data_IF_662743376759
#
_entry.id   IF_662743376759
#
_cell.length_a   1.000
_cell.length_b   1.000
_cell.length_c   1.000
_cell.angle_alpha   90.00
_cell.angle_beta   90.00
_cell.angle_gamma   90.00
#
_symmetry.space_group_name_H-M   'P 1'
#
loop_
_entity.id
_entity.type
_entity.pdbx_description
1 polymer ?
#
# COMPACT_ATOMS: atom_id res chain seq x y z
N UNK A 1 58.81 -16.82 -25.45
CA UNK A 1 58.65 -16.70 -24.23
C UNK A 1 57.70 -15.42 -24.02
N UNK A 2 56.30 -15.47 -23.59
CA UNK A 2 55.10 -14.73 -24.14
C UNK A 2 54.37 -14.46 -22.72
N UNK A 3 54.66 -13.47 -22.07
CA UNK A 3 54.44 -13.88 -20.54
C UNK A 3 52.48 -12.55 -21.05
N UNK A 4 52.06 -13.73 -20.65
CA UNK A 4 50.42 -13.27 -20.70
C UNK A 4 50.08 -12.57 -19.07
N UNK A 5 49.81 -11.22 -19.49
CA UNK A 5 49.03 -11.07 -18.31
C UNK A 5 47.45 -10.92 -17.93
N UNK A 6 46.81 -11.13 -17.20
CA UNK A 6 45.95 -11.44 -16.70
C UNK A 6 45.33 -10.47 -15.93
N UNK A 7 44.85 -9.16 -16.31
CA UNK A 7 44.22 -8.49 -15.35
C UNK A 7 42.87 -8.50 -14.84
N UNK A 8 42.71 -8.66 -13.57
CA UNK A 8 41.85 -9.24 -12.63
C UNK A 8 40.94 -7.99 -12.19
N UNK A 9 39.60 -7.68 -13.14
CA UNK A 9 38.94 -6.83 -12.87
C UNK A 9 38.15 -7.20 -11.51
N UNK A 10 38.50 -6.32 -10.28
CA UNK A 10 37.43 -6.92 -9.11
C UNK A 10 36.45 -5.96 -9.00
N UNK A 11 34.89 -6.49 -9.47
CA UNK A 11 34.00 -5.39 -9.55
C UNK A 11 33.19 -5.75 -8.12
N UNK A 12 33.74 -4.31 -7.84
CA UNK A 12 32.87 -4.08 -6.26
C UNK A 12 31.36 -4.16 -6.27
N UNK A 13 30.85 -4.83 -6.01
CA UNK A 13 29.48 -4.72 -5.78
C UNK A 13 28.92 -4.32 -4.56
N UNK A 14 29.21 -2.19 -4.65
CA UNK A 14 28.46 -1.40 -3.01
C UNK A 14 26.96 -1.97 -3.19
N UNK A 15 26.64 -2.53 -2.23
CA UNK A 15 24.84 -2.82 -1.59
C UNK A 15 24.76 -1.88 -0.84
N UNK A 16 23.51 -0.85 -1.39
CA UNK A 16 23.34 0.17 -0.69
C UNK A 16 22.42 -0.41 0.48
N UNK A 17 22.90 -0.48 1.10
CA UNK A 17 22.01 -1.04 2.49
C UNK A 17 20.31 0.22 3.05
N UNK A 18 19.32 -0.53 2.18
CA UNK A 18 18.03 0.67 2.96
C UNK A 18 17.87 0.36 4.48
N UNK A 19 18.03 1.76 5.24
CA UNK A 19 17.91 1.72 6.60
C UNK A 19 16.26 2.59 7.04
N UNK A 20 15.27 1.44 8.26
CA UNK A 20 14.46 2.15 8.59
C UNK A 20 14.69 3.41 8.99
N UNK A 21 14.33 4.34 8.41
CA UNK A 21 14.56 5.97 8.72
C UNK A 21 13.74 6.56 10.10
N UNK A 22 12.08 5.56 10.15
CA UNK A 22 11.71 6.43 11.27
C UNK A 22 9.94 6.59 10.85
N UNK A 23 9.11 7.01 11.90
CA UNK A 23 7.64 7.08 11.59
C UNK A 23 7.94 8.10 10.38
N UNK A 24 6.20 7.49 9.78
CA UNK A 24 5.57 9.63 8.95
C UNK A 24 4.65 9.95 9.30
N UNK A 25 4.97 11.54 9.76
CA UNK A 25 4.01 12.30 10.29
C UNK A 25 2.66 12.51 9.61
N UNK A 26 2.48 11.91 8.23
CA UNK A 26 1.39 11.92 7.30
C UNK A 26 1.73 11.05 6.85
N UNK A 27 0.43 10.55 6.17
CA UNK A 27 0.60 9.37 4.68
C UNK A 27 -0.96 9.61 4.45
N UNK A 28 -0.65 10.10 3.16
CA UNK A 28 -1.67 10.48 1.98
C UNK A 28 -2.04 9.59 1.47
N UNK A 29 -3.53 9.25 0.90
CA UNK A 29 -4.08 8.64 -0.50
C UNK A 29 -5.04 9.72 -0.62
N UNK A 30 -5.51 9.31 -2.35
CA UNK A 30 -6.34 9.49 -2.98
C UNK A 30 -7.41 8.64 -3.14
N UNK A 31 -8.29 8.67 -2.05
CA UNK A 31 -9.60 7.07 -1.97
C UNK A 31 -10.68 7.90 -2.91
N UNK A 32 -10.72 7.05 -3.71
CA UNK A 32 -11.77 6.78 -5.02
C UNK A 32 -12.94 5.65 -4.68
N UNK A 33 -12.87 5.31 -3.42
CA UNK A 33 -14.28 4.02 -2.92
C UNK A 33 -13.81 2.62 -1.91
N UNK A 34 -14.23 2.53 -1.63
CA UNK A 34 -14.14 1.58 -1.05
C UNK A 34 -15.39 0.24 -0.80
N UNK A 35 -14.72 -1.09 -0.51
CA UNK A 35 -15.60 -2.25 -0.63
C UNK A 35 -15.39 -2.93 0.64
N UNK A 36 -16.46 -3.77 0.88
CA UNK A 36 -16.24 -4.97 2.12
C UNK A 36 -16.47 -6.35 1.60
N UNK A 37 -15.94 -6.91 1.77
CA UNK A 37 -16.60 -8.79 1.62
C UNK A 37 -16.71 -9.62 3.17
N UNK A 38 -17.52 -9.97 3.58
CA UNK A 38 -17.11 -11.32 4.29
C UNK A 38 -16.82 -12.33 3.86
N UNK A 39 -16.14 -12.19 2.67
CA UNK A 39 -14.98 -13.30 2.69
C UNK A 39 -13.35 -12.89 2.41
N UNK A 40 -12.75 -13.53 3.05
CA UNK A 40 -11.43 -13.56 3.02
C UNK A 40 -10.85 -13.51 1.83
N UNK A 41 -11.37 -14.26 1.24
CA UNK A 41 -10.91 -14.14 -0.70
C UNK A 41 -11.24 -12.67 -1.37
N UNK A 42 -11.91 -11.93 -0.34
CA UNK A 42 -12.49 -10.48 -1.46
C UNK A 42 -13.48 -10.80 -2.33
N UNK A 43 -14.44 -11.89 -2.40
CA UNK A 43 -15.21 -12.24 -3.30
C UNK A 43 -16.26 -11.58 -2.89
N UNK A 44 -17.38 -11.00 -4.08
CA UNK A 44 -18.70 -10.88 -3.82
C UNK A 44 -18.60 -9.43 -2.58
N UNK A 45 -17.79 -8.65 -3.22
CA UNK A 45 -17.70 -7.40 -2.37
C UNK A 45 -18.95 -6.50 -2.56
N UNK A 46 -19.18 -6.20 -1.31
CA UNK A 46 -20.84 -4.56 -1.03
C UNK A 46 -19.25 -3.69 -1.04
N UNK A 47 -19.99 -2.61 -2.19
CA UNK A 47 -19.66 -1.06 -2.23
C UNK A 47 -20.13 0.09 -1.13
N UNK A 48 -19.43 0.35 -0.25
CA UNK A 48 -19.47 1.02 0.85
C UNK A 48 -19.98 2.37 0.25
N UNK A 49 -18.31 2.93 -0.29
CA UNK A 49 -19.10 4.20 -1.05
C UNK A 49 -18.07 4.19 -2.55
N UNK A 50 -18.21 5.32 -3.12
CA UNK A 50 -17.79 6.05 -4.21
C UNK A 50 -17.49 7.17 -4.81
N UNK A 51 -16.22 7.92 -5.25
CA UNK A 51 -15.82 9.17 -5.66
C UNK A 51 -15.20 8.96 -6.91
N UNK A 52 -15.62 9.62 -7.39
CA UNK A 52 -14.53 9.42 -9.07
C UNK A 52 -13.79 10.18 -9.42
N UNK A 53 -13.68 11.87 -8.33
CA UNK A 53 -12.56 12.23 -8.46
C UNK A 53 -11.61 12.43 -7.47
N UNK A 54 -12.04 12.37 -6.31
CA UNK A 54 -11.30 11.79 -4.70
C UNK A 54 -10.48 13.24 -4.66
N UNK A 55 -10.00 12.88 -3.39
CA UNK A 55 -8.87 14.10 -2.79
C UNK A 55 -7.81 12.91 -1.96
N UNK A 56 -6.90 13.58 -1.72
CA UNK A 56 -6.10 13.19 -1.14
C UNK A 56 -6.04 13.24 0.53
N UNK A 57 -6.44 12.62 1.36
CA UNK A 57 -6.73 12.10 2.83
C UNK A 57 -5.44 11.53 3.37
N UNK A 58 -4.97 12.44 4.38
CA UNK A 58 -4.34 11.57 5.50
C UNK A 58 -5.00 10.97 6.51
N UNK A 59 -4.52 9.34 6.23
CA UNK A 59 -5.27 8.41 7.26
C UNK A 59 -4.34 7.77 8.18
N UNK A 60 -3.33 8.66 8.86
CA UNK A 60 -2.82 8.54 9.99
C UNK A 60 -3.56 9.81 10.76
N UNK A 61 -4.12 10.48 10.29
CA UNK A 61 -5.53 11.51 11.49
C UNK A 61 -6.62 10.98 11.66
N UNK A 62 -7.13 9.32 11.21
CA UNK A 62 -8.49 9.07 10.74
C UNK A 62 -9.75 9.88 10.53
N UNK A 63 -9.22 10.19 9.29
CA UNK A 63 -10.35 10.43 8.14
C UNK A 63 -11.69 9.93 8.31
N UNK A 64 -12.75 10.80 7.95
CA UNK A 64 -13.64 9.97 7.06
C UNK A 64 -13.90 9.65 5.73
N UNK A 65 -13.69 8.55 5.35
CA UNK A 65 -13.55 8.59 3.88
C UNK A 65 -14.12 8.77 2.95
N UNK A 66 -15.40 8.05 3.49
CA UNK A 66 -16.44 7.76 3.14
C UNK A 66 -17.84 7.70 3.90
N UNK A 67 -19.19 7.36 3.57
CA UNK A 67 -20.01 6.56 4.12
C UNK A 67 -20.86 5.29 3.03
N UNK A 68 -21.72 4.87 3.50
CA UNK A 68 -22.87 3.70 3.17
C UNK A 68 -23.12 2.86 4.20
N UNK A 69 -24.21 2.15 3.83
CA UNK A 69 -24.80 1.26 4.62
C UNK A 69 -24.28 -0.48 4.37
N UNK A 70 -23.36 -0.79 5.68
CA UNK A 70 -23.39 -2.22 5.19
C UNK A 70 -24.16 -3.14 6.23
N UNK A 71 -25.08 -4.66 6.17
CA UNK A 71 -25.83 -5.02 6.66
C UNK A 71 -24.75 -5.83 8.03
N UNK A 72 -25.09 -6.11 8.62
CA UNK A 72 -24.76 -7.34 9.88
C UNK A 72 -24.25 -8.15 9.88
N UNK A 73 -22.31 -7.99 9.82
CA UNK A 73 -21.79 -8.90 9.64
C UNK A 73 -20.16 -8.68 9.56
N UNK A 74 -19.33 -10.08 9.40
CA UNK A 74 -18.16 -9.98 9.54
C UNK A 74 -17.16 -9.72 8.33
N UNK A 75 -16.83 -8.61 8.66
CA UNK A 75 -16.24 -8.33 6.84
C UNK A 75 -14.59 -8.85 6.96
N UNK A 76 -14.47 -9.87 6.68
CA UNK A 76 -13.14 -10.76 6.37
C UNK A 76 -11.79 -9.89 5.28
N UNK A 77 -12.43 -9.05 4.52
CA UNK A 77 -11.92 -8.09 3.46
C UNK A 77 -12.56 -7.01 2.89
N UNK A 78 -11.26 -6.12 3.06
CA UNK A 78 -11.61 -4.49 2.82
C UNK A 78 -10.59 -4.18 1.68
N UNK A 79 -11.37 -3.35 0.36
CA UNK A 79 -10.56 -3.32 -0.56
C UNK A 79 -10.73 -1.53 -0.35
N UNK A 80 -9.86 -1.21 -1.01
CA UNK A 80 -9.71 0.53 -1.10
C UNK A 80 -9.33 0.49 -2.71
N UNK A 81 -10.66 1.18 -3.51
CA UNK A 81 -10.23 2.23 -4.49
C UNK A 81 -9.23 3.25 -4.61
N UNK A 82 -7.78 3.42 -5.14
CA UNK A 82 -7.50 4.28 -5.10
C UNK A 82 -6.38 4.56 -5.95
N UNK A 83 -5.92 5.82 -6.19
CA UNK A 83 -4.80 6.22 -6.80
C UNK A 83 -3.58 5.39 -6.28
N UNK A 84 -2.65 5.47 -7.25
CA UNK A 84 -1.49 4.47 -7.19
C UNK A 84 -0.27 5.23 -6.30
N UNK A 85 -0.47 6.71 -6.51
CA UNK A 85 0.46 7.68 -6.13
C UNK A 85 0.21 8.13 -4.30
N UNK A 86 0.71 8.18 -4.22
CA UNK A 86 0.92 8.06 -2.28
C UNK A 86 1.79 9.55 -1.83
N UNK A 87 1.46 9.83 -0.77
CA UNK A 87 2.10 11.35 -0.62
C UNK A 87 2.89 10.90 1.01
N UNK A 88 4.00 11.10 1.35
CA UNK A 88 4.11 10.85 2.70
C UNK A 88 4.85 11.92 3.87
N UNK A 89 5.06 12.73 4.55
CA UNK A 89 5.91 13.39 5.28
C UNK A 89 6.89 12.72 6.17
N UNK A 90 8.23 12.32 6.35
CA UNK A 90 8.64 11.80 7.07
C UNK A 90 8.57 12.73 8.66
N UNK A 91 8.60 12.28 9.96
CA UNK A 91 8.83 12.95 10.90
C UNK A 91 10.13 13.19 11.16
N UNK A 92 11.17 12.44 11.23
CA UNK A 92 12.99 12.42 11.37
C UNK A 92 13.61 12.53 10.14
N UNK A 93 14.43 13.12 10.19
CA UNK A 93 15.47 13.19 9.06
C UNK A 93 16.31 12.51 8.63
N UNK A 94 16.35 11.31 8.08
CA UNK A 94 17.77 10.38 7.84
C UNK A 94 18.01 10.21 6.69
N UNK A 95 19.13 10.40 5.93
CA UNK A 95 19.61 10.14 4.54
C UNK A 95 19.33 11.50 3.43
N UNK A 96 18.67 10.57 2.92
CA UNK A 96 17.47 10.99 2.08
C UNK A 96 16.05 11.50 2.11
N UNK A 97 15.74 10.65 3.67
CA UNK A 97 14.62 11.47 4.21
C UNK A 97 15.06 12.61 4.85
N UNK A 98 14.21 14.11 4.70
CA UNK A 98 14.32 15.30 5.21
C UNK A 98 12.88 15.82 5.93
N UNK A 99 13.06 15.43 7.43
CA UNK A 99 11.56 15.62 8.26
C UNK A 99 10.69 17.14 7.49
N UNK A 100 9.59 16.71 8.13
CA UNK A 100 8.37 17.85 7.25
C UNK A 100 8.73 18.59 5.80
N UNK A 101 9.35 17.13 4.81
CA UNK A 101 9.22 17.41 3.46
C UNK A 101 8.18 16.11 2.58
N UNK A 102 7.76 16.89 2.01
CA UNK A 102 6.54 15.56 1.43
C UNK A 102 7.05 14.76 0.28
N UNK A 103 7.47 13.82 0.34
CA UNK A 103 7.82 12.55 -0.50
C UNK A 103 6.46 12.10 -1.63
N UNK A 104 6.49 12.44 -2.88
CA UNK A 104 5.33 11.41 -3.62
C UNK A 104 6.02 10.06 -4.03
N UNK A 105 5.27 8.96 -3.52
CA UNK A 105 5.86 7.81 -4.24
C UNK A 105 4.71 6.90 -4.96
N UNK A 106 5.29 5.93 -5.90
CA UNK A 106 4.15 5.48 -6.69
C UNK A 106 4.44 4.01 -6.31
N UNK A 107 3.55 3.36 -6.13
CA UNK A 107 3.05 2.37 -5.92
C UNK A 107 2.46 1.22 -6.80
N UNK A 108 2.68 1.13 -8.03
CA UNK A 108 2.04 0.51 -9.13
C UNK A 108 3.36 0.87 -9.82
N UNK A 109 4.23 0.46 -10.33
CA UNK A 109 5.15 0.77 -11.63
C UNK A 109 5.20 0.31 -13.16
N UNK A 110 5.44 1.08 -13.68
CA UNK A 110 6.04 0.51 -14.87
C UNK A 110 6.31 -1.03 -15.57
N UNK A 111 5.31 -1.73 -15.54
CA UNK A 111 5.52 -3.14 -15.88
C UNK A 111 4.60 -3.77 -14.64
N UNK A 112 4.40 -3.74 -13.89
CA UNK A 112 3.13 -4.47 -12.77
C UNK A 112 2.46 -4.14 -13.41
N UNK A 113 1.66 -5.92 -13.23
CA UNK A 113 -0.12 -5.73 -13.56
C UNK A 113 -0.64 -6.21 -12.28
N UNK A 114 -1.87 -5.08 -11.83
CA UNK A 114 -2.66 -5.55 -10.71
C UNK A 114 -3.83 -5.80 -11.54
N UNK A 115 -4.79 -6.57 -10.23
CA UNK A 115 -6.06 -6.42 -10.58
C UNK A 115 -7.00 -5.80 -10.04
N UNK A 116 -8.09 -5.62 -10.96
CA UNK A 116 -9.42 -4.80 -11.14
C UNK A 116 -10.43 -5.97 -10.14
N UNK A 117 -11.51 -5.82 -9.33
CA UNK A 117 -12.21 -6.34 -8.80
C UNK A 117 -13.29 -6.94 -9.04
N UNK A 118 -12.86 -6.81 -10.96
CA UNK A 118 -13.60 -8.39 -11.87
C UNK A 118 -12.46 -8.93 -12.34
N UNK A 119 -10.81 -8.67 -11.86
CA UNK A 119 -9.63 -9.61 -12.06
C UNK A 119 -9.46 -9.31 -13.32
N UNK A 120 -10.16 -8.05 -13.76
CA UNK A 120 -9.68 -7.77 -15.18
C UNK A 120 -7.93 -6.71 -14.69
N UNK A 121 -7.17 -7.35 -15.51
CA UNK A 121 -5.41 -6.69 -15.52
C UNK A 121 -5.39 -5.28 -15.65
N UNK A 122 -5.22 -4.69 -14.96
CA UNK A 122 -4.73 -2.94 -14.78
C UNK A 122 -2.91 -3.13 -15.23
N UNK A 123 -2.44 -2.77 -16.40
CA UNK A 123 -1.16 -2.55 -16.48
C UNK A 123 -0.75 -1.27 -16.27
N UNK A 124 0.35 -1.14 -15.12
CA UNK A 124 0.61 0.16 -14.45
C UNK A 124 1.32 1.31 -15.55
N UNK A 125 1.23 2.01 -15.77
CA UNK A 125 1.94 3.51 -16.19
C UNK A 125 2.98 3.97 -15.34
N UNK A 126 2.38 3.77 -14.59
CA UNK A 126 3.55 4.36 -13.36
C UNK A 126 5.05 4.52 -13.46
N UNK A 127 5.93 5.22 -13.12
CA UNK A 127 7.47 5.58 -13.15
C UNK A 127 8.52 4.99 -12.51
N UNK A 128 9.66 4.34 -13.34
CA UNK A 128 10.58 3.82 -12.87
C UNK A 128 11.87 4.95 -12.31
N UNK A 129 12.36 4.86 -11.30
CA UNK A 129 13.08 5.83 -10.82
C UNK A 129 13.03 7.19 -10.27
N UNK A 130 14.10 8.23 -9.91
CA UNK A 130 14.03 9.34 -10.03
C UNK A 130 14.26 10.19 -10.58
N UNK A 131 14.30 11.64 -11.29
CA UNK A 131 12.89 12.04 -10.87
C UNK A 131 11.72 12.26 -11.71
N UNK A 132 10.79 10.78 -12.01
CA UNK A 132 9.95 11.05 -12.69
C UNK A 132 8.68 11.49 -11.88
N UNK A 133 7.95 12.23 -12.40
CA UNK A 133 6.27 12.59 -12.49
C UNK A 133 5.99 11.61 -12.39
N UNK A 134 5.42 10.90 -10.95
CA UNK A 134 4.67 9.71 -10.99
C UNK A 134 2.97 9.84 -11.67
N UNK A 135 2.85 8.96 -12.27
CA UNK A 135 1.91 8.60 -13.37
C UNK A 135 0.58 7.88 -12.81
N UNK A 136 -0.77 9.00 -12.56
CA UNK A 136 -1.71 7.82 -11.70
C UNK A 136 -2.22 7.23 -12.64
N UNK A 137 -1.93 5.83 -11.68
CA UNK A 137 -3.33 4.69 -12.01
C UNK A 137 -4.45 4.08 -11.03
N UNK A 138 -5.47 3.62 -11.60
CA UNK A 138 -6.45 3.42 -10.80
C UNK A 138 -6.61 2.38 -9.95
N UNK A 139 -5.88 1.66 -8.95
CA UNK A 139 -5.54 0.63 -8.49
C UNK A 139 -6.77 -0.18 -7.19
N UNK A 140 -6.84 -1.04 -6.53
CA UNK A 140 -7.22 -2.01 -5.76
C UNK A 140 -6.27 -2.89 -4.60
N UNK A 141 -6.21 -1.81 -3.40
CA UNK A 141 -5.75 -2.32 -2.57
C UNK A 141 -6.30 -3.32 -1.57
N UNK A 142 -6.31 -4.85 -1.81
CA UNK A 142 -6.90 -5.92 -1.10
C UNK A 142 -6.35 -5.60 0.42
N UNK A 143 -7.27 -5.65 1.17
CA UNK A 143 -6.74 -6.26 2.87
C UNK A 143 -7.30 -7.51 3.25
N UNK A 144 -7.20 -8.29 3.74
CA UNK A 144 -7.87 -9.45 4.03
C UNK A 144 -7.59 -9.96 4.83
N UNK A 145 -8.15 -11.26 6.06
CA UNK A 145 -7.82 -11.51 7.27
C UNK A 145 -7.00 -13.22 6.75
N UNK A 146 -7.01 -13.25 5.88
CA UNK A 146 -6.38 -14.86 5.08
C UNK A 146 -4.56 -14.50 5.90
N UNK A 147 -4.67 -15.86 6.69
CA UNK A 147 -3.19 -15.98 7.07
C UNK A 147 -1.89 -15.99 6.44
N UNK A 148 -2.18 -16.05 5.14
CA UNK A 148 -1.00 -16.51 4.25
C UNK A 148 -0.37 -15.16 3.50
N UNK A 149 -1.01 -13.95 4.00
CA UNK A 149 -0.61 -12.79 3.38
C UNK A 149 0.29 -12.15 3.70
N UNK A 150 1.23 -12.24 3.06
CA UNK A 150 3.08 -11.46 3.55
C UNK A 150 2.78 -9.87 3.31
N UNK A 151 2.16 -9.11 1.84
CA UNK A 151 2.17 -7.82 2.30
C UNK A 151 2.97 -7.56 0.51
N UNK A 152 3.20 -6.26 0.72
CA UNK A 152 4.47 -6.05 -0.69
C UNK A 152 3.45 -5.36 -1.79
N UNK A 153 4.23 -5.76 -2.56
CA UNK A 153 3.81 -5.52 -3.96
C UNK A 153 2.43 -6.24 -4.10
N UNK A 154 2.07 -7.53 -3.99
CA UNK A 154 0.98 -8.56 -3.97
C UNK A 154 -0.47 -7.58 -3.26
N UNK A 155 0.10 -6.51 -2.58
CA UNK A 155 -1.28 -5.67 -2.06
C UNK A 155 -2.43 -5.14 -3.38
N UNK A 156 -2.05 -5.29 -4.39
CA UNK A 156 -2.85 -5.30 -5.18
C UNK A 156 -3.58 -6.15 -6.11
N UNK A 157 -2.98 -7.06 -5.83
CA UNK A 157 -3.80 -8.86 -6.05
C UNK A 157 -4.74 -8.89 -5.80
N UNK A 158 -5.63 -9.38 -6.33
CA UNK A 158 -6.99 -9.95 -5.88
C UNK A 158 -6.75 -11.37 -5.53
N UNK A 159 -6.56 -11.68 -3.88
CA UNK A 159 -6.44 -13.12 -3.28
C UNK A 159 -7.70 -13.85 -3.38
N UNK A 160 -8.09 -14.19 -4.68
CA UNK A 160 -9.50 -15.15 -4.97
C UNK A 160 -9.24 -16.74 -4.64
N UNK A 161 -7.99 -17.04 -4.30
CA UNK A 161 -7.75 -18.55 -3.69
C UNK A 161 -7.08 -17.97 -2.02
N UNK A 162 -7.79 -19.32 -1.18
CA UNK A 162 -7.24 -19.10 0.10
C UNK A 162 -5.80 -19.74 -0.10
N UNK A 163 -4.84 -19.16 0.44
CA UNK A 163 -3.61 -19.40 1.05
C UNK A 163 -2.49 -18.88 -0.60
N UNK A 164 -3.39 -17.83 -1.52
CA UNK A 164 -2.17 -17.50 -2.74
C UNK A 164 -1.40 -16.43 -2.37
N UNK A 165 -1.10 -15.84 -0.81
CA UNK A 165 -0.88 -14.58 -0.51
C UNK A 165 -0.46 -13.29 -1.31
N UNK A 166 -1.65 -13.17 -1.81
CA UNK A 166 -2.14 -12.27 -2.67
C UNK A 166 -2.87 -10.95 -1.57
N UNK A 167 -2.74 -9.67 -1.90
CA UNK A 167 -3.54 -8.81 -0.71
C UNK A 167 -2.41 -8.44 -0.03
N UNK A 168 -2.94 -7.40 1.31
CA UNK A 168 -2.34 -6.55 2.38
C UNK A 168 -2.84 -8.14 3.43
N UNK A 169 -1.87 -7.84 4.61
CA UNK A 169 -2.70 -8.73 5.69
C UNK A 169 -3.38 -6.98 6.35
N UNK A 170 -4.71 -8.15 6.88
CA UNK A 170 -5.62 -7.21 8.13
C UNK A 170 -5.62 -8.32 9.24
N UNK A 171 -5.34 -7.29 10.29
CA UNK A 171 -5.02 -7.82 11.48
C UNK A 171 -6.12 -8.50 12.33
N UNK A 172 -7.44 -7.82 12.04
CA UNK A 172 -8.98 -8.05 12.45
C UNK A 172 -9.59 -7.70 11.72
N UNK A 173 -10.79 -8.53 11.55
CA UNK A 173 -12.09 -7.46 10.15
C UNK A 173 -12.70 -6.16 10.92
N UNK A 174 -13.48 -5.97 10.02
CA UNK A 174 -14.39 -5.03 10.09
C UNK A 174 -15.47 -5.87 10.59
N UNK A 175 -16.09 -5.57 11.82
CA UNK A 175 -17.14 -6.32 12.11
C UNK A 175 -18.55 -5.10 12.60
N UNK A 176 -19.38 -5.43 11.68
CA UNK A 176 -20.63 -4.31 11.72
C UNK A 176 -21.49 -5.05 12.44
N UNK A 177 -22.61 -4.36 13.74
CA UNK A 177 -23.67 -5.00 14.40
C UNK A 177 -24.56 -3.60 14.21
N UNK A 178 -25.99 -3.96 14.46
CA UNK A 178 -26.77 -2.65 14.75
C UNK A 178 -26.36 -2.12 15.90
N UNK A 179 -25.25 -2.10 16.35
CA UNK A 179 -25.20 -1.34 18.21
C UNK A 179 -23.13 -0.89 18.17
N UNK A 180 -22.60 -1.89 16.65
CA UNK A 180 -21.36 -1.08 17.09
C UNK A 180 -20.60 0.01 16.07
N UNK A 181 -19.91 0.71 16.62
CA UNK A 181 -19.10 1.37 15.36
C UNK A 181 -17.61 0.37 15.44
N UNK A 182 -16.73 0.59 14.27
CA UNK A 182 -15.45 0.11 14.04
C UNK A 182 -14.42 1.46 13.50
N UNK A 183 -13.49 1.55 14.16
CA UNK A 183 -12.72 2.06 13.75
C UNK A 183 -11.64 1.31 12.57
N UNK A 184 -12.00 1.76 11.13
CA UNK A 184 -10.30 1.55 10.79
C UNK A 184 -8.94 2.43 11.21
N UNK A 185 -8.07 1.29 11.53
CA UNK A 185 -6.39 1.51 12.15
C UNK A 185 -5.74 1.40 10.93
N UNK A 186 -4.77 2.82 10.81
CA UNK A 186 -3.94 2.81 9.74
C UNK A 186 -2.22 2.80 11.03
N UNK A 187 -1.55 1.74 10.98
CA UNK A 187 -0.24 2.08 11.91
C UNK A 187 0.87 2.10 10.84
N UNK A 188 1.60 3.24 10.41
CA UNK A 188 2.59 3.38 9.94
C UNK A 188 3.89 3.33 10.43
N UNK A 189 4.30 3.39 11.53
CA UNK A 189 4.92 3.34 12.68
C UNK A 189 6.24 2.82 11.79
N UNK A 190 7.45 2.97 12.14
CA UNK A 190 8.67 2.34 11.54
C UNK A 190 9.01 2.20 9.74
N UNK A 191 7.80 2.79 9.40
CA UNK A 191 7.44 2.34 7.53
C UNK A 191 8.08 3.74 6.55
N UNK A 192 8.92 4.62 7.33
CA UNK A 192 9.67 5.38 6.17
C UNK A 192 10.55 4.58 6.42
N UNK A 193 11.53 4.29 4.90
CA UNK A 193 13.34 4.30 4.79
C UNK A 193 13.60 4.90 3.45
N UNK A 194 14.79 5.33 4.25
CA UNK A 194 15.70 6.02 3.51
C UNK A 194 17.43 5.00 3.17
N UNK A 195 17.11 5.00 1.44
CA UNK A 195 18.32 4.17 1.26
C UNK A 195 17.84 4.70 -0.38
N UNK A 196 19.52 4.15 -1.68
CA UNK A 196 19.07 4.14 -2.63
C UNK A 196 19.24 5.84 -3.25
N UNK A 197 19.29 6.84 -2.15
CA UNK A 197 18.82 8.36 -3.03
C UNK A 197 17.53 8.61 -2.53
N UNK A 198 16.56 7.68 -2.06
CA UNK A 198 14.93 7.97 -2.37
C UNK A 198 14.52 8.03 -1.02
N UNK A 199 13.59 8.67 -0.35
CA UNK A 199 13.04 8.51 0.71
C UNK A 199 11.36 7.49 0.59
N UNK A 200 11.22 6.75 0.93
CA UNK A 200 10.25 5.63 0.60
C UNK A 200 9.39 5.00 1.99
N UNK A 201 8.01 4.14 1.88
CA UNK A 201 7.35 4.12 2.89
C UNK A 201 7.32 2.97 2.44
N UNK A 202 7.31 1.88 3.81
CA UNK A 202 6.74 0.51 3.32
C UNK A 202 5.48 0.43 3.27
N UNK A 203 4.65 -0.84 2.81
CA UNK A 203 2.91 -0.63 3.46
C UNK A 203 3.17 -0.71 5.16
N UNK A 204 2.08 0.22 5.72
CA UNK A 204 1.49 -0.15 7.10
C UNK A 204 1.18 -1.09 7.30
N UNK A 205 0.70 -1.29 8.94
CA UNK A 205 -0.18 -2.52 8.99
C UNK A 205 -1.70 -1.72 9.04
N UNK A 206 -2.56 -2.34 8.89
CA UNK A 206 -3.67 -2.28 8.66
C UNK A 206 -4.94 -3.31 9.83
N UNK A 207 -5.60 -2.43 10.39
CA UNK A 207 -6.75 -3.73 11.26
C UNK A 207 -7.82 -2.24 11.61
N UNK A 208 -8.98 -3.51 12.01
CA UNK A 208 -10.09 -2.39 12.67
C UNK A 208 -10.04 -2.62 14.43
N UNK A 209 -10.56 -1.43 15.21
CA UNK A 209 -10.60 -1.95 16.74
C UNK A 209 -12.30 -1.32 16.44
N UNK A 210 -12.71 -2.01 17.59
CA UNK A 210 -13.95 -1.79 17.82
C UNK A 210 -13.90 -0.75 18.86
N UNK A 211 -15.11 0.10 18.44
CA UNK A 211 -15.42 1.02 19.72
C UNK A 211 -16.48 1.29 20.83
#
# INVERSE_FOLDING_TARGET
>A
MMKKTIALMAMSLVSTSAFAAGDPASLKIKVLGVYASLSAQCTNPIQIFLNNTGDYVDILKGPTLGGGDLPDGTYNCVIIKMSDVIKHVPLTTATSCIAGTEYTGDVCHTGDIVDALDMTPIHCAGSNGPPSTPVEDVVYMYMSTDPSIVGGNNAFKHPVTAGDGKGMRLLAPLVISSTSKAKFVVDGRGQVIAGGGECGMNPPTFSFQKL
#
